data_IF_611006054946
#
_entry.id   IF_611006054946
#
_cell.length_a   1.000
_cell.length_b   1.000
_cell.length_c   1.000
_cell.angle_alpha   90.00
_cell.angle_beta   90.00
_cell.angle_gamma   90.00
#
_symmetry.space_group_name_H-M   'P 1'
#
loop_
_entity.id
_entity.type
_entity.pdbx_description
1 polymer ?
#
# COMPACT_ATOMS: atom_id res chain seq x y z
N UNK A 1 -15.01 -28.24 16.81
CA UNK A 1 -14.77 -27.75 14.57
C UNK A 1 -14.37 -26.27 15.21
N UNK A 2 -13.51 -25.73 14.33
CA UNK A 2 -12.94 -24.33 14.02
C UNK A 2 -14.21 -23.79 13.33
N UNK A 3 -13.98 -22.52 13.59
CA UNK A 3 -15.08 -20.92 13.34
C UNK A 3 -14.68 -20.59 11.44
N UNK A 4 -15.55 -20.64 11.13
CA UNK A 4 -15.17 -20.24 9.79
C UNK A 4 -15.12 -19.01 9.37
N UNK A 5 -13.78 -18.67 8.56
CA UNK A 5 -13.40 -17.32 8.28
C UNK A 5 -13.47 -17.81 6.82
N UNK A 6 -14.01 -16.18 6.28
CA UNK A 6 -13.84 -16.01 4.59
C UNK A 6 -13.11 -14.79 4.49
N UNK A 7 -12.58 -15.37 3.41
CA UNK A 7 -11.02 -14.33 2.70
C UNK A 7 -11.41 -14.25 1.45
N UNK A 8 -12.02 -13.26 0.90
CA UNK A 8 -12.51 -12.37 -0.73
C UNK A 8 -11.54 -11.77 -1.08
N UNK A 9 -11.24 -11.94 -1.90
CA UNK A 9 -9.69 -11.15 -3.07
C UNK A 9 -9.04 -12.63 -3.85
N UNK A 10 -8.25 -11.94 -4.75
CA UNK A 10 -7.40 -12.39 -5.44
C UNK A 10 -5.52 -12.10 -5.28
N UNK A 11 -5.37 -11.39 -4.19
CA UNK A 11 -4.14 -10.71 -3.34
C UNK A 11 -3.31 -12.23 -3.22
N UNK A 12 -2.21 -12.04 -3.94
CA UNK A 12 -1.46 -12.62 -3.19
C UNK A 12 -0.99 -13.03 -2.08
N UNK A 13 -1.06 -12.23 -1.20
CA UNK A 13 -0.74 -11.72 0.14
C UNK A 13 -1.89 -12.72 1.00
N UNK A 14 -2.95 -12.94 0.42
CA UNK A 14 -4.00 -13.49 0.94
C UNK A 14 -4.25 -14.80 1.33
N UNK A 15 -2.95 -15.39 0.16
CA UNK A 15 -2.49 -17.27 0.34
C UNK A 15 -1.65 -17.28 1.98
N UNK A 16 -0.82 -16.34 2.13
CA UNK A 16 -0.15 -16.98 3.06
C UNK A 16 -0.87 -15.91 4.35
N UNK A 17 -1.65 -15.17 4.89
CA UNK A 17 -2.81 -14.59 5.21
C UNK A 17 -3.53 -16.05 6.13
N UNK A 18 -4.31 -16.71 4.82
CA UNK A 18 -4.72 -17.81 5.18
C UNK A 18 -3.99 -18.86 6.25
N UNK A 19 -2.84 -19.01 5.54
CA UNK A 19 -1.57 -20.02 6.24
C UNK A 19 -1.83 -19.57 7.56
N UNK A 20 -1.09 -18.25 8.12
CA UNK A 20 -1.37 -18.07 9.41
C UNK A 20 -2.36 -18.02 10.11
N UNK A 21 -3.90 -18.08 9.79
CA UNK A 21 -5.30 -18.30 10.22
C UNK A 21 -5.23 -19.84 10.73
N UNK A 22 -4.74 -20.73 9.63
CA UNK A 22 -5.58 -22.12 9.51
C UNK A 22 -5.43 -22.50 10.51
N UNK A 23 -4.40 -22.55 11.58
CA UNK A 23 -3.82 -23.19 13.13
C UNK A 23 -5.09 -22.80 14.09
N UNK A 24 -6.10 -21.82 13.81
CA UNK A 24 -7.30 -21.33 14.41
C UNK A 24 -8.19 -21.18 14.06
N UNK A 25 -8.75 -21.18 12.51
CA UNK A 25 -9.77 -20.58 11.79
C UNK A 25 -9.74 -21.69 10.85
N UNK A 26 -11.17 -22.13 10.26
CA UNK A 26 -11.42 -23.06 9.16
C UNK A 26 -11.22 -21.96 7.62
N UNK A 27 -10.87 -21.99 7.01
CA UNK A 27 -9.89 -20.64 6.03
C UNK A 27 -10.79 -20.64 4.59
N UNK A 28 -11.92 -20.41 4.34
CA UNK A 28 -12.68 -20.13 2.84
C UNK A 28 -11.95 -18.87 2.40
N UNK A 29 -11.41 -19.27 1.20
CA UNK A 29 -11.07 -17.79 0.06
C UNK A 29 -11.84 -18.58 -0.93
N UNK A 30 -12.31 -17.11 -1.35
CA UNK A 30 -12.68 -16.87 -2.29
C UNK A 30 -11.91 -16.02 -3.54
N UNK A 31 -11.88 -16.43 -4.44
CA UNK A 31 -11.18 -15.01 -5.27
C UNK A 31 -12.21 -14.42 -6.30
N UNK A 32 -12.90 -13.37 -5.86
CA UNK A 32 -13.54 -12.29 -6.32
C UNK A 32 -13.31 -10.91 -6.03
N UNK A 33 -13.37 -10.36 -7.06
CA UNK A 33 -13.19 -8.36 -6.70
C UNK A 33 -14.57 -7.56 -7.11
N UNK A 34 -16.16 -8.75 -7.08
CA UNK A 34 -17.18 -8.23 -6.97
C UNK A 34 -18.24 -9.09 -6.17
N UNK A 35 -19.02 -8.47 -5.35
CA UNK A 35 -19.95 -8.51 -4.21
C UNK A 35 -21.34 -8.70 -5.17
N UNK A 36 -21.09 -10.13 -5.88
CA UNK A 36 -23.02 -10.15 -6.58
C UNK A 36 -23.94 -11.55 -5.50
N UNK A 37 -24.49 -11.87 -6.69
CA UNK A 37 -25.42 -12.34 -5.61
C UNK A 37 -25.43 -14.03 -5.58
N UNK A 38 -23.61 -14.55 -5.99
CA UNK A 38 -23.33 -15.68 -5.84
C UNK A 38 -22.70 -15.97 -4.89
N UNK A 39 -21.87 -15.05 -4.89
CA UNK A 39 -21.07 -14.52 -3.79
C UNK A 39 -21.69 -14.42 -2.51
N UNK A 40 -22.88 -13.70 -2.18
CA UNK A 40 -23.35 -13.38 -1.33
C UNK A 40 -24.18 -14.90 -0.66
N UNK A 41 -24.52 -15.50 -1.55
CA UNK A 41 -25.42 -16.89 -1.74
C UNK A 41 -24.20 -18.01 -0.97
N UNK A 42 -22.86 -18.14 -1.66
CA UNK A 42 -21.60 -18.91 -1.01
C UNK A 42 -21.56 -18.26 0.62
N UNK A 43 -21.38 -17.45 0.93
CA UNK A 43 -21.17 -17.02 2.17
C UNK A 43 -22.25 -17.30 3.27
N UNK A 44 -23.28 -16.64 2.87
CA UNK A 44 -24.71 -17.03 3.66
C UNK A 44 -24.99 -18.49 3.91
N UNK A 45 -24.48 -19.52 3.26
CA UNK A 45 -24.37 -20.77 3.39
C UNK A 45 -23.30 -21.16 3.85
N UNK A 46 -21.90 -20.67 4.36
CA UNK A 46 -21.05 -21.14 5.48
C UNK A 46 -21.11 -20.42 6.34
N UNK A 47 -21.92 -19.55 6.89
CA UNK A 47 -22.10 -18.57 7.71
C UNK A 47 -20.85 -18.43 8.86
N UNK A 48 -20.00 -17.91 8.41
CA UNK A 48 -18.68 -17.35 8.57
C UNK A 48 -19.20 -16.23 9.93
N UNK A 49 -17.90 -16.65 10.79
CA UNK A 49 -18.23 -15.69 12.04
C UNK A 49 -16.88 -14.41 11.85
N UNK A 50 -16.02 -14.57 11.02
CA UNK A 50 -15.23 -13.42 10.08
C UNK A 50 -15.31 -13.25 8.82
N UNK A 51 -15.57 -12.53 8.41
CA UNK A 51 -15.11 -11.83 6.86
C UNK A 51 -13.64 -10.78 6.49
N UNK A 52 -13.20 -11.34 5.59
CA UNK A 52 -12.03 -10.14 4.63
C UNK A 52 -12.15 -9.80 3.46
N UNK A 53 -12.39 -8.34 3.35
CA UNK A 53 -12.63 -7.95 2.19
C UNK A 53 -11.16 -7.39 1.90
N UNK A 54 -11.32 -7.75 0.28
CA UNK A 54 -10.39 -7.63 -1.13
C UNK A 54 -9.10 -6.23 -0.25
N UNK A 55 -7.80 -6.46 -0.65
CA UNK A 55 -7.32 -4.71 -0.28
C UNK A 55 -7.67 -3.98 -1.07
N UNK A 56 -8.27 -3.96 -2.37
CA UNK A 56 -8.62 -3.61 -3.12
C UNK A 56 -10.05 -2.80 -2.92
N UNK A 57 -10.54 -1.89 -3.32
CA UNK A 57 -12.82 -1.78 -3.59
C UNK A 57 -12.97 -2.82 -3.87
N UNK A 58 -13.96 -3.90 -3.25
CA UNK A 58 -15.19 -4.52 -3.96
C UNK A 58 -15.59 -3.73 -4.37
N UNK A 59 -16.09 -4.41 -5.44
CA UNK A 59 -16.77 -3.89 -6.31
C UNK A 59 -18.66 -4.46 -6.22
N UNK A 60 -19.79 -3.63 -5.97
CA UNK A 60 -20.73 -4.01 -5.42
C UNK A 60 -21.96 -4.05 -6.20
N UNK A 61 -22.55 -5.08 -6.59
CA UNK A 61 -23.92 -5.46 -7.83
C UNK A 61 -24.89 -5.73 -6.96
N UNK A 62 -25.14 -6.09 -6.17
CA UNK A 62 -26.15 -6.46 -5.33
C UNK A 62 -25.97 -5.48 -3.72
N UNK A 63 -27.09 -6.09 -3.24
CA UNK A 63 -27.05 -5.32 -1.59
C UNK A 63 -26.25 -5.94 -0.92
N UNK A 64 -25.38 -5.25 -0.28
CA UNK A 64 -24.19 -5.74 0.82
C UNK A 64 -24.82 -6.51 1.74
N UNK A 65 -24.37 -7.19 2.33
CA UNK A 65 -25.82 -8.04 3.30
C UNK A 65 -24.68 -9.05 3.95
N UNK A 66 -24.56 -9.10 5.13
CA UNK A 66 -23.90 -10.34 5.43
C UNK A 66 -24.65 -11.28 6.60
N UNK A 67 -24.03 -12.53 6.77
CA UNK A 67 -24.76 -13.44 7.36
C UNK A 67 -24.39 -13.31 9.02
N UNK A 68 -25.78 -12.91 9.94
CA UNK A 68 -25.92 -13.25 11.34
C UNK A 68 -24.96 -14.10 12.37
N UNK A 69 -24.66 -14.54 11.88
CA UNK A 69 -23.36 -15.04 12.49
C UNK A 69 -21.97 -14.66 11.88
N UNK A 70 -21.99 -13.52 11.00
CA UNK A 70 -20.87 -12.73 11.21
C UNK A 70 -20.51 -11.79 12.42
N UNK A 71 -19.25 -11.55 13.15
CA UNK A 71 -19.51 -10.86 14.15
C UNK A 71 -17.98 -10.37 13.92
N UNK A 72 -17.47 -10.28 13.08
CA UNK A 72 -16.25 -9.50 12.63
C UNK A 72 -15.22 -9.27 11.20
N UNK A 73 -15.98 -7.78 10.67
CA UNK A 73 -15.41 -7.74 9.35
C UNK A 73 -14.26 -6.83 8.97
N UNK A 74 -13.21 -7.24 8.19
CA UNK A 74 -11.85 -7.25 7.74
C UNK A 74 -11.86 -6.26 6.78
N UNK A 75 -11.81 -4.62 6.74
CA UNK A 75 -11.94 -4.46 5.53
C UNK A 75 -10.74 -3.49 4.79
N UNK A 76 -10.52 -3.98 3.64
CA UNK A 76 -8.96 -3.46 2.99
C UNK A 76 -9.69 -1.84 2.56
N UNK A 77 -9.75 -1.25 1.49
CA UNK A 77 -9.70 -0.46 0.65
C UNK A 77 -11.06 -0.35 0.53
N UNK A 78 -11.83 0.60 1.50
CA UNK A 78 -13.40 0.68 1.51
C UNK A 78 -14.02 1.32 0.02
N UNK A 79 -15.19 1.13 0.13
CA UNK A 79 -16.01 2.27 -1.18
C UNK A 79 -17.89 2.53 -0.21
N UNK A 80 -18.46 3.63 -0.40
CA UNK A 80 -19.57 4.34 0.14
C UNK A 80 -20.52 3.32 0.02
N UNK A 81 -20.72 2.04 -0.75
CA UNK A 81 -21.87 1.50 -0.61
C UNK A 81 -21.70 0.55 0.66
N UNK A 82 -20.80 -0.48 0.54
CA UNK A 82 -20.44 -1.01 1.49
C UNK A 82 -20.21 -0.45 2.97
N UNK A 83 -19.71 0.94 3.09
CA UNK A 83 -19.72 1.70 4.38
C UNK A 83 -21.41 2.13 4.80
N UNK A 84 -22.13 2.66 4.00
CA UNK A 84 -23.49 2.81 4.26
C UNK A 84 -23.65 1.47 4.67
N UNK A 85 -23.93 -0.01 4.38
CA UNK A 85 -24.76 -0.81 4.87
C UNK A 85 -23.82 -1.42 6.15
N UNK A 86 -22.52 -1.27 6.15
CA UNK A 86 -21.80 -1.58 7.66
C UNK A 86 -22.41 -0.86 8.81
N UNK A 87 -22.45 0.47 8.38
CA UNK A 87 -23.17 1.77 9.57
C UNK A 87 -24.66 1.04 10.30
N UNK A 88 -25.39 -0.04 9.23
CA UNK A 88 -26.57 -0.46 9.95
C UNK A 88 -26.44 -1.54 10.91
N UNK A 89 -25.18 -2.38 10.27
CA UNK A 89 -24.76 -3.82 10.99
C UNK A 89 -24.60 -3.58 12.53
N UNK A 90 -25.01 -4.45 13.51
CA UNK A 90 -24.40 -4.54 15.06
C UNK A 90 -23.14 -5.65 14.69
N UNK A 91 -21.77 -5.04 14.01
CA UNK A 91 -20.61 -5.80 13.74
C UNK A 91 -19.23 -5.29 14.05
N UNK A 92 -18.06 -5.91 14.80
CA UNK A 92 -16.88 -5.12 14.60
C UNK A 92 -16.05 -5.53 13.59
N UNK A 93 -15.98 -3.97 13.33
CA UNK A 93 -15.40 -3.49 11.88
C UNK A 93 -13.75 -3.00 11.88
N UNK A 94 -12.81 -3.66 11.36
CA UNK A 94 -11.37 -3.12 11.44
C UNK A 94 -11.20 -3.36 9.95
N UNK A 95 -10.42 -1.70 10.00
CA UNK A 95 -9.40 -1.05 8.51
C UNK A 95 -8.05 -1.32 8.42
N UNK A 96 -8.16 -2.84 7.91
CA UNK A 96 -6.34 -3.10 8.52
C UNK A 96 -5.36 -2.23 7.35
N UNK A 97 -5.91 -1.88 6.94
CA UNK A 97 -4.66 -0.72 5.76
C UNK A 97 -4.75 1.16 6.68
N UNK A 98 -5.65 1.03 7.59
CA UNK A 98 -5.62 2.41 9.00
C UNK A 98 -4.49 2.20 9.94
N UNK A 99 -4.36 0.48 10.50
CA UNK A 99 -3.88 0.28 11.39
C UNK A 99 -1.96 0.85 11.54
N UNK A 100 -1.77 1.94 12.10
CA UNK A 100 -0.56 2.27 12.16
C UNK A 100 0.56 1.27 12.40
N UNK A 101 0.76 0.80 12.81
CA UNK A 101 2.14 -0.19 12.80
C UNK A 101 2.35 -1.11 11.59
N UNK A 102 0.90 -1.46 11.39
CA UNK A 102 1.06 -2.22 9.66
C UNK A 102 1.26 -1.68 8.90
N UNK A 103 1.09 0.22 8.68
CA UNK A 103 1.12 1.23 7.69
C UNK A 103 3.06 1.38 8.04
N UNK A 104 3.67 0.93 9.00
CA UNK A 104 5.07 1.41 9.17
C UNK A 104 5.65 0.20 8.73
N UNK A 105 5.18 -1.12 8.95
CA UNK A 105 5.71 -1.94 8.44
C UNK A 105 5.59 -2.34 6.84
N UNK A 106 4.32 -2.05 6.47
CA UNK A 106 4.25 -2.00 4.75
C UNK A 106 5.17 -0.97 4.37
N UNK A 107 5.50 0.08 4.89
CA UNK A 107 6.10 1.40 4.61
C UNK A 107 7.76 0.62 4.48
N UNK A 108 7.92 -0.36 4.96
CA UNK A 108 9.56 -0.82 5.04
C UNK A 108 9.68 -2.12 3.63
N UNK A 109 8.46 -2.90 3.87
CA UNK A 109 8.53 -3.55 2.13
C UNK A 109 8.27 -2.97 1.33
N UNK A 110 7.97 -1.79 1.50
CA UNK A 110 7.84 -1.04 0.25
C UNK A 110 9.14 -0.36 -0.04
N UNK A 111 9.71 0.33 0.73
CA UNK A 111 11.08 0.34 0.65
C UNK A 111 12.06 -0.47 -0.13
N UNK A 112 11.82 -1.81 0.63
CA UNK A 112 12.93 -2.65 0.03
C UNK A 112 12.30 -3.06 -1.20
N UNK A 113 11.01 -3.18 -1.47
CA UNK A 113 10.16 -3.79 -2.96
C UNK A 113 11.05 -2.83 -4.08
N UNK A 114 11.23 -1.62 -3.42
CA UNK A 114 12.11 -0.72 -4.75
C UNK A 114 13.03 -0.67 -4.50
N UNK A 115 13.77 -1.13 -3.71
CA UNK A 115 15.58 -1.43 -3.80
C UNK A 115 15.20 -2.55 -4.78
N UNK A 116 14.61 -3.81 -4.45
CA UNK A 116 14.87 -4.87 -5.36
C UNK A 116 14.15 -4.73 -6.76
N UNK A 117 13.10 -3.84 -6.57
CA UNK A 117 12.64 -3.05 -8.34
C UNK A 117 14.17 -2.59 -9.40
N UNK A 118 14.80 -1.83 -8.59
CA UNK A 118 15.42 -0.57 -8.65
C UNK A 118 16.89 -1.98 -9.24
N UNK A 119 17.29 -2.72 -8.57
CA UNK A 119 18.62 -3.93 -8.85
C UNK A 119 18.14 -4.94 -10.04
N UNK A 120 16.79 -4.84 -9.92
CA UNK A 120 16.74 -6.22 -11.13
C UNK A 120 16.22 -5.24 -12.37
N UNK A 121 15.93 -4.02 -12.55
CA UNK A 121 15.09 -3.30 -13.79
C UNK A 121 17.08 -2.68 -14.07
N UNK A 122 17.53 -1.67 -13.01
CA UNK A 122 18.40 -0.95 -13.61
C UNK A 122 19.87 -1.84 -13.99
N UNK A 123 19.91 -2.76 -13.10
CA UNK A 123 21.23 -3.44 -13.23
C UNK A 123 22.48 -3.00 -12.36
N UNK A 124 22.07 -2.20 -12.06
CA UNK A 124 23.23 -1.09 -11.17
C UNK A 124 23.24 -1.12 -9.87
N UNK A 125 24.36 -0.62 -8.94
CA UNK A 125 24.41 -0.43 -7.90
C UNK A 125 23.73 0.80 -7.48
N UNK A 126 23.29 1.08 -6.23
CA UNK A 126 22.71 1.98 -5.49
C UNK A 126 23.38 2.69 -5.00
N UNK A 127 24.71 2.45 -4.36
CA UNK A 127 26.15 3.34 -4.33
C UNK A 127 26.42 4.60 -4.76
N UNK A 128 27.20 5.36 -4.16
CA UNK A 128 26.89 6.96 -4.86
C UNK A 128 26.04 6.71 -5.77
N UNK A 129 24.70 6.63 -6.52
CA UNK A 129 23.76 7.44 -7.00
C UNK A 129 23.19 8.01 -6.18
N UNK A 130 22.62 9.19 -7.03
CA UNK A 130 21.82 10.59 -6.38
C UNK A 130 19.80 10.10 -6.22
N UNK A 131 19.58 10.08 -5.50
CA UNK A 131 18.12 9.67 -5.34
C UNK A 131 17.53 10.63 -5.02
N UNK A 132 16.31 11.73 -4.92
CA UNK A 132 15.65 13.11 -4.84
C UNK A 132 14.35 11.99 -4.62
N UNK A 133 13.93 11.92 -3.52
CA UNK A 133 12.67 11.31 -2.91
C UNK A 133 11.40 12.28 -2.49
N UNK A 134 10.07 12.56 -3.11
CA UNK A 134 9.48 13.55 -3.21
C UNK A 134 8.42 13.15 -2.27
N UNK A 135 7.98 14.46 -1.14
CA UNK A 135 7.40 13.13 0.12
C UNK A 135 8.39 12.87 1.78
N UNK A 136 7.97 13.12 2.85
CA UNK A 136 8.69 12.40 3.73
C UNK A 136 7.66 11.88 4.76
N UNK A 137 6.64 11.17 4.32
CA UNK A 137 5.85 10.38 4.93
C UNK A 137 6.46 9.13 5.22
N UNK A 138 5.54 8.06 5.81
CA UNK A 138 6.14 7.05 6.22
C UNK A 138 7.05 5.92 5.36
N UNK A 139 6.85 5.99 4.04
CA UNK A 139 7.24 5.04 2.75
C UNK A 139 8.75 6.02 2.43
N UNK A 140 8.63 7.40 2.61
CA UNK A 140 9.71 8.50 2.23
C UNK A 140 11.02 8.42 2.85
N UNK A 141 10.03 8.01 4.32
CA UNK A 141 11.48 8.10 5.42
C UNK A 141 12.15 7.33 5.78
N UNK A 142 11.21 6.04 5.20
CA UNK A 142 11.91 4.38 5.23
C UNK A 142 12.74 4.40 3.99
N UNK A 143 12.68 4.41 3.04
CA UNK A 143 13.24 4.63 1.69
C UNK A 143 14.49 5.54 1.87
N UNK A 144 14.69 6.81 2.28
CA UNK A 144 15.48 7.82 2.79
C UNK A 144 16.14 6.99 3.71
N UNK A 145 16.03 6.60 4.37
CA UNK A 145 17.03 5.45 5.60
C UNK A 145 18.28 4.50 5.31
N UNK A 146 17.01 4.07 4.24
CA UNK A 146 17.25 2.59 3.27
C UNK A 146 18.50 2.89 2.42
N UNK A 147 18.31 4.18 1.20
CA UNK A 147 18.72 4.83 0.64
C UNK A 147 20.57 4.83 1.24
N UNK A 148 20.53 5.72 1.82
CA UNK A 148 21.49 6.48 2.56
C UNK A 148 22.34 5.34 2.88
N UNK A 149 22.03 4.17 3.62
CA UNK A 149 22.61 3.21 4.44
C UNK A 149 23.34 2.32 3.28
N UNK A 150 22.38 2.29 2.27
CA UNK A 150 23.31 1.96 1.07
C UNK A 150 24.48 2.74 0.28
N UNK A 151 24.68 3.66 0.62
CA UNK A 151 25.87 4.31 -0.07
C UNK A 151 24.97 5.65 -1.00
N UNK A 152 24.01 5.40 -0.87
CA UNK A 152 23.04 6.89 -1.95
C UNK A 152 23.26 8.50 -1.72
N UNK A 153 23.74 8.90 -2.48
CA UNK A 153 23.48 10.84 -1.99
C UNK A 153 21.73 11.01 -2.17
N UNK A 154 20.99 10.96 -0.82
CA UNK A 154 19.62 11.54 -0.57
C UNK A 154 18.95 12.40 -0.75
N UNK A 155 18.27 13.61 -1.27
CA UNK A 155 17.73 14.73 -1.10
C UNK A 155 16.11 14.27 -1.11
N UNK A 156 15.71 14.91 0.49
CA UNK A 156 14.05 14.87 0.11
C UNK A 156 13.23 16.41 0.13
N UNK A 157 12.49 16.26 -0.90
CA UNK A 157 12.06 17.29 -1.31
C UNK A 157 10.38 17.26 -1.01
N UNK A 158 9.83 18.17 -0.61
CA UNK A 158 8.82 18.08 0.13
C UNK A 158 8.11 19.68 0.33
N UNK A 159 7.27 20.17 0.55
CA UNK A 159 6.27 21.65 0.75
C UNK A 159 6.38 21.96 1.84
N UNK A 160 6.24 21.32 2.80
CA UNK A 160 5.99 21.23 4.10
C UNK A 160 7.52 21.45 4.87
N UNK A 161 7.28 23.04 5.56
CA UNK A 161 8.30 23.46 6.45
C UNK A 161 9.04 22.39 7.68
N UNK A 162 7.57 21.82 8.09
CA UNK A 162 7.99 21.01 9.31
C UNK A 162 8.96 19.41 8.84
N UNK A 163 8.46 19.03 7.37
CA UNK A 163 8.95 17.88 6.94
C UNK A 163 10.33 18.12 6.38
N UNK A 164 10.75 19.37 6.22
CA UNK A 164 12.10 20.00 5.31
C UNK A 164 12.92 20.01 6.64
N UNK A 165 12.85 20.39 8.07
CA UNK A 165 13.48 20.57 9.09
C UNK A 165 13.69 19.29 9.68
N UNK A 166 12.77 18.52 9.31
CA UNK A 166 12.42 17.00 10.30
C UNK A 166 13.78 16.05 9.59
N UNK A 167 13.37 16.38 8.14
CA UNK A 167 14.67 15.25 7.40
C UNK A 167 16.37 16.14 7.32
N UNK A 168 15.90 17.10 7.26
CA UNK A 168 17.24 18.22 8.12
C UNK A 168 17.90 17.68 9.38
N UNK A 169 17.22 17.32 10.12
CA UNK A 169 17.43 16.97 11.53
C UNK A 169 18.35 15.53 11.29
N UNK A 170 17.72 14.71 11.13
CA UNK A 170 18.06 13.37 10.32
C UNK A 170 19.68 13.12 9.61
N UNK A 171 20.26 14.70 9.19
CA UNK A 171 21.36 14.80 8.37
C UNK A 171 21.10 14.30 6.63
N UNK A 172 19.82 14.67 6.30
CA UNK A 172 19.69 14.19 4.82
C UNK A 172 19.48 15.61 4.62
N UNK A 173 19.81 15.93 2.78
CA UNK A 173 20.42 17.14 1.83
C UNK A 173 18.13 17.33 2.02
N UNK A 174 18.38 18.75 1.67
CA UNK A 174 16.83 19.25 1.60
C UNK A 174 16.71 20.50 0.20
N UNK A 175 15.31 19.66 -0.21
CA UNK A 175 14.78 20.73 -1.49
C UNK A 175 13.45 21.33 -0.93
N UNK A 176 13.14 22.31 -1.82
CA UNK A 176 11.42 22.78 -2.11
C UNK A 176 11.48 22.00 -3.15
N UNK A 177 9.99 21.29 -2.78
CA UNK A 177 9.63 20.57 -4.16
C UNK A 177 8.95 21.24 -5.33
N UNK A 178 8.89 22.35 -5.31
CA UNK A 178 8.64 23.55 -6.34
C UNK A 178 9.78 24.09 -6.99
N UNK A 179 11.25 23.99 -6.42
CA UNK A 179 12.54 24.05 -7.19
C UNK A 179 12.98 23.16 -7.86
N UNK A 180 12.48 21.65 -7.73
CA UNK A 180 12.30 20.45 -8.35
C UNK A 180 12.00 20.89 -9.71
N UNK A 181 10.86 21.63 -10.59
CA UNK A 181 10.79 21.93 -11.74
C UNK A 181 11.16 23.23 -12.00
N UNK A 182 12.32 24.02 -11.58
CA UNK A 182 12.96 25.36 -12.04
C UNK A 182 14.09 25.33 -12.03
N UNK A 183 14.72 23.96 -11.10
CA UNK A 183 16.15 23.95 -11.28
C UNK A 183 16.60 22.95 -12.81
N UNK A 184 18.13 23.43 -13.06
CA UNK A 184 18.33 22.95 -14.17
C UNK A 184 18.23 20.58 -14.21
N UNK A 185 18.05 20.46 -15.58
CA UNK A 185 18.24 18.62 -15.44
C UNK A 185 18.97 18.11 -15.43
N UNK A 186 18.84 17.57 -14.37
CA UNK A 186 19.78 16.39 -13.53
C UNK A 186 19.86 15.02 -14.02
N UNK A 187 19.97 14.63 -15.77
CA UNK A 187 19.87 13.13 -16.27
C UNK A 187 20.71 12.27 -15.02
N UNK A 188 21.24 12.76 -14.00
CA UNK A 188 22.03 11.64 -13.21
C UNK A 188 21.50 11.04 -12.16
N UNK A 189 20.11 12.03 -11.65
CA UNK A 189 19.21 11.84 -10.78
C UNK A 189 18.23 10.92 -10.59
N UNK A 190 17.56 9.93 -9.74
CA UNK A 190 16.42 9.54 -9.34
C UNK A 190 15.64 9.89 -9.07
N UNK A 191 13.97 10.11 -9.56
CA UNK A 191 13.22 10.66 -8.82
C UNK A 191 12.87 9.56 -8.09
N UNK A 192 12.22 9.75 -6.89
CA UNK A 192 11.14 8.44 -6.34
C UNK A 192 10.09 9.12 -5.68
N UNK A 193 8.56 9.12 -5.92
CA UNK A 193 7.40 9.73 -5.70
C UNK A 193 7.23 9.20 -4.60
N UNK A 194 6.33 10.03 -3.62
CA UNK A 194 5.51 9.27 -2.82
C UNK A 194 3.93 10.19 -2.30
N UNK A 195 4.31 11.39 -3.08
CA UNK A 195 3.14 12.09 -2.54
C UNK A 195 1.88 11.87 -3.67
N UNK A 196 0.66 11.53 -3.18
CA UNK A 196 -0.54 10.54 -3.87
C UNK A 196 -1.46 11.92 -4.21
N UNK A 197 -0.67 12.70 -5.17
CA UNK A 197 -1.14 14.24 -6.24
C UNK A 197 -0.63 14.29 -7.44
N UNK A 198 -1.03 14.45 -8.06
CA UNK A 198 -0.83 15.22 -9.13
C UNK A 198 0.04 16.76 -9.60
N UNK A 199 1.52 16.42 -9.47
CA UNK A 199 2.45 17.75 -9.78
C UNK A 199 3.23 18.02 -10.73
N UNK A 200 4.07 16.60 -11.37
CA UNK A 200 4.87 16.41 -12.15
C UNK A 200 4.28 16.60 -13.94
N UNK A 201 4.80 17.55 -14.22
CA UNK A 201 4.57 17.56 -15.73
C UNK A 201 5.65 16.64 -16.37
N UNK A 202 5.04 16.13 -17.67
CA UNK A 202 5.91 15.03 -18.33
C UNK A 202 7.25 15.43 -18.70
N UNK A 203 6.86 16.84 -19.31
CA UNK A 203 9.02 17.63 -19.84
C UNK A 203 9.20 17.26 -18.29
N UNK A 204 9.19 18.14 -17.30
CA UNK A 204 9.24 17.89 -16.12
C UNK A 204 10.27 16.33 -15.60
N UNK A 205 9.61 15.35 -15.71
CA UNK A 205 9.93 13.60 -15.54
C UNK A 205 10.92 13.49 -16.47
N UNK A 206 10.99 14.03 -17.94
CA UNK A 206 12.40 13.95 -18.51
C UNK A 206 13.69 14.18 -17.86
N UNK A 207 13.69 15.40 -16.80
CA UNK A 207 14.95 16.29 -16.17
C UNK A 207 15.35 14.94 -15.39
N UNK A 208 15.17 13.66 -15.70
CA UNK A 208 15.53 12.88 -14.43
C UNK A 208 16.07 11.87 -14.94
N UNK A 209 17.04 11.12 -14.64
CA UNK A 209 17.43 9.67 -15.25
C UNK A 209 16.30 8.47 -15.49
N UNK A 210 15.54 8.11 -14.22
CA UNK A 210 14.23 7.74 -13.64
C UNK A 210 13.19 8.65 -12.54
N UNK A 211 12.16 8.23 -12.79
CA UNK A 211 11.07 8.67 -12.07
C UNK A 211 10.24 7.25 -11.80
N UNK A 212 10.56 7.28 -10.44
CA UNK A 212 9.86 5.68 -9.80
C UNK A 212 8.34 6.16 -8.88
N UNK A 213 7.49 5.98 -9.03
CA UNK A 213 6.11 6.48 -8.57
C UNK A 213 5.61 5.72 -7.61
N UNK A 214 5.52 5.52 -6.74
CA UNK A 214 5.19 4.49 -5.37
C UNK A 214 3.71 5.03 -5.05
N UNK A 215 3.12 6.52 -5.42
CA UNK A 215 1.78 6.93 -4.86
C UNK A 215 0.51 6.00 -5.23
N UNK A 216 0.02 5.74 -4.73
CA UNK A 216 -1.32 5.04 -5.27
C UNK A 216 -2.14 6.55 -5.84
N UNK A 217 -3.23 5.94 -6.72
CA UNK A 217 -3.59 6.75 -7.55
C UNK A 217 -4.40 8.14 -7.40
N UNK A 218 -4.17 9.52 -7.73
CA UNK A 218 -3.76 9.41 -9.33
C UNK A 218 -2.65 9.57 -9.89
N UNK A 219 -1.20 9.06 -8.98
CA UNK A 219 0.08 9.14 -9.25
C UNK A 219 0.66 10.47 -9.12
N UNK A 220 1.27 10.96 -9.52
CA UNK A 220 2.65 12.72 -9.66
C UNK A 220 2.07 13.04 -11.11
N UNK A 221 2.30 12.39 -12.24
CA UNK A 221 2.06 12.55 -13.40
C UNK A 221 0.56 14.04 -13.85
N UNK A 222 1.16 15.21 -14.04
CA UNK A 222 -0.14 16.28 -14.35
C UNK A 222 -1.20 15.54 -15.19
N UNK A 223 -0.35 15.40 -16.40
CA UNK A 223 -1.48 15.22 -17.44
C UNK A 223 -1.30 13.25 -17.90
N UNK A 224 -2.41 12.82 -18.00
CA UNK A 224 -2.88 11.24 -18.32
C UNK A 224 -3.07 11.14 -19.61
N UNK A 225 -3.52 11.70 -20.54
CA UNK A 225 -4.17 11.24 -21.90
C UNK A 225 -3.08 11.20 -22.87
N UNK A 226 -2.05 11.26 -23.02
CA UNK A 226 -0.81 10.98 -23.83
C UNK A 226 0.38 10.27 -23.64
N UNK A 227 1.04 10.16 -24.29
CA UNK A 227 2.34 8.56 -24.45
C UNK A 227 3.52 9.55 -22.66
N UNK A 228 3.25 7.81 -22.11
CA UNK A 228 3.65 8.24 -20.55
C UNK A 228 5.43 8.22 -21.04
N UNK A 229 6.08 8.96 -20.43
CA UNK A 229 7.56 9.51 -20.35
C UNK A 229 8.23 7.56 -20.23
N UNK A 230 9.04 7.46 -21.06
CA UNK A 230 9.64 6.05 -21.19
C UNK A 230 10.79 6.09 -19.75
N UNK A 231 10.79 6.96 -19.60
CA UNK A 231 11.83 6.89 -17.91
C UNK A 231 10.72 6.90 -16.69
N UNK A 232 9.62 6.71 -16.96
CA UNK A 232 8.64 6.82 -15.89
C UNK A 232 8.05 5.65 -15.22
N UNK A 233 7.80 5.38 -14.29
CA UNK A 233 7.51 3.50 -13.84
C UNK A 233 6.58 3.89 -12.54
N UNK A 234 5.43 3.74 -12.85
CA UNK A 234 4.04 3.60 -11.61
C UNK A 234 4.47 2.14 -11.12
N UNK A 235 5.49 2.10 -10.09
CA UNK A 235 5.85 1.04 -8.99
C UNK A 235 4.83 1.18 -7.89
N UNK A 236 3.67 0.38 -8.52
CA UNK A 236 2.50 -0.19 -7.27
C UNK A 236 2.18 -1.30 -6.32
N UNK A 237 2.23 -1.69 -4.95
CA UNK A 237 2.00 -2.97 -4.63
C UNK A 237 2.99 -3.85 -4.57
N UNK A 238 4.76 -2.75 -4.25
CA UNK A 238 5.59 -3.61 -4.81
C UNK A 238 5.44 -4.72 -3.05
N UNK A 239 4.99 -4.63 -2.01
CA UNK A 239 5.15 -5.70 -0.59
C UNK A 239 4.36 -6.69 -1.36
N UNK A 240 3.29 -6.83 -2.19
CA UNK A 240 2.39 -7.58 -2.67
C UNK A 240 3.19 -8.47 -3.66
N UNK A 241 4.12 -7.55 -4.47
CA UNK A 241 4.64 -8.48 -5.77
C UNK A 241 5.92 -8.92 -5.22
N UNK A 242 6.85 -8.51 -4.45
CA UNK A 242 8.10 -9.01 -3.96
C UNK A 242 8.18 -9.86 -2.37
N UNK A 243 7.28 -9.78 -1.86
CA UNK A 243 7.23 -9.81 -0.65
C UNK A 243 6.03 -10.26 0.29
N UNK A 244 5.08 -10.61 -1.02
CA UNK A 244 3.96 -11.82 -0.78
C UNK A 244 3.50 -12.08 0.50
N UNK A 245 4.67 -13.23 0.92
CA UNK A 245 4.76 -13.68 2.67
C UNK A 245 4.44 -13.13 3.08
N UNK A 246 6.09 -12.23 3.68
CA UNK A 246 5.98 -11.23 4.63
C UNK A 246 4.92 -10.49 4.61
N UNK A 247 4.14 -9.68 3.83
CA UNK A 247 3.15 -8.71 3.59
C UNK A 247 1.72 -9.20 4.07
N UNK A 248 1.35 -10.80 3.71
CA UNK A 248 0.82 -11.72 4.34
C UNK A 248 0.44 -11.36 5.94
N UNK A 249 1.76 -11.84 6.35
CA UNK A 249 1.90 -12.03 7.93
C UNK A 249 1.56 -10.76 8.61
N UNK A 250 1.99 -10.11 7.77
CA UNK A 250 2.30 -8.45 8.47
C UNK A 250 0.20 -8.18 8.81
N UNK A 251 -0.44 -8.42 7.72
CA UNK A 251 -1.68 -8.52 7.94
C UNK A 251 -2.58 -9.20 8.75
N UNK A 252 -1.87 -10.82 9.26
CA UNK A 252 -2.15 -11.52 9.75
C UNK A 252 -1.81 -11.54 11.45
N UNK A 253 -0.61 -10.35 11.79
CA UNK A 253 -0.87 -10.16 13.35
C UNK A 253 -1.26 -9.00 13.52
N UNK A 254 -1.72 -8.26 12.21
CA UNK A 254 -3.03 -7.18 12.85
C UNK A 254 -4.26 -7.26 13.19
N UNK A 255 -4.49 -8.43 12.14
CA UNK A 255 -5.65 -9.01 12.43
C UNK A 255 -6.25 -9.91 13.98
N UNK A 256 -4.83 -10.76 14.50
CA UNK A 256 -4.90 -11.40 15.67
C UNK A 256 -4.98 -10.38 16.89
N UNK A 257 -4.04 -9.28 16.64
CA UNK A 257 -4.05 -8.33 17.80
C UNK A 257 -6.01 -7.49 17.99
N UNK A 258 -6.00 -7.33 16.80
CA UNK A 258 -7.27 -6.88 16.76
C UNK A 258 -8.89 -7.99 17.42
N UNK A 259 -8.28 -8.75 17.02
CA UNK A 259 -9.57 -10.04 17.00
C UNK A 259 -8.92 -10.60 18.79
N UNK A 260 -8.24 -10.58 19.91
CA UNK A 260 -7.94 -10.54 20.92
C UNK A 260 -8.14 -9.35 22.01
N UNK A 261 -8.53 -8.12 21.00
CA UNK A 261 -9.35 -7.37 21.83
C UNK A 261 -10.94 -7.36 21.94
N UNK A 262 -11.41 -7.73 20.89
CA UNK A 262 -12.53 -7.78 20.82
C UNK A 262 -13.16 -9.32 21.48
N UNK A 263 -12.40 -10.03 21.69
CA UNK A 263 -12.55 -11.37 22.82
C UNK A 263 -12.74 -10.85 24.54
N UNK A 264 -11.91 -9.87 24.47
CA UNK A 264 -11.45 -9.67 25.39
C UNK A 264 -12.70 -8.53 26.39
N UNK A 265 -13.49 -8.20 25.42
CA UNK A 265 -14.61 -6.87 25.90
C UNK A 265 -15.82 -8.15 26.26
#
# INVERSE_FOLDING_TARGET
LKNICVVIGMDARFHYLKQALSSEWDVKMFSSTVWDEKLKNKINHLQPKVIFLPIQALAVETLFELPKSCEVLFIGKNNDAIEQEIKKMDIHTFYYLEDEQWIWDNANLTAEGLINYFYTHEKQAIYNKKFIITGYGRVGKRLAYALHHLGASVIIAVRSEHQLYEAKSYGFQIEALENLLTNQKDNSAYLINTIPFKWLPKSGALNFNKVYDLASDPGCLLESDEQIPTNYAHALSLPGMYFPRDAGYLIAQAVQTFLTKVEGE
#
